data_IF_892360576779
#
_entry.id   IF_892360576779
#
_cell.length_a   1.000
_cell.length_b   1.000
_cell.length_c   1.000
_cell.angle_alpha   90.00
_cell.angle_beta   90.00
_cell.angle_gamma   90.00
#
_symmetry.space_group_name_H-M   'P 1'
#
loop_
_entity.id
_entity.type
_entity.pdbx_description
1 polymer ?
#
# COMPACT_ATOMS: atom_id res chain seq x y z
N UNK A 1 6.93 -4.32 -8.27
CA UNK A 1 7.28 -4.67 -7.53
C UNK A 1 6.02 -4.85 -6.59
N UNK A 2 5.50 -5.01 -5.88
CA UNK A 2 4.28 -5.61 -5.05
C UNK A 2 4.72 -5.17 -3.46
N UNK A 3 4.15 -4.40 -2.50
CA UNK A 3 4.38 -4.55 -0.94
C UNK A 3 3.38 -4.97 -0.42
N UNK A 4 3.27 -5.76 0.76
CA UNK A 4 2.12 -6.90 0.78
C UNK A 4 1.86 -6.45 2.56
N UNK A 5 0.63 -6.71 3.00
CA UNK A 5 0.19 -5.83 3.90
C UNK A 5 -0.84 -7.51 4.44
N UNK A 6 -1.23 -7.72 6.02
CA UNK A 6 -1.73 -8.71 6.51
C UNK A 6 -2.98 -8.14 7.41
N UNK A 7 -4.86 -7.36 7.22
CA UNK A 7 -5.55 -7.70 8.06
C UNK A 7 -5.09 -8.12 9.45
N UNK A 8 -5.21 -7.45 10.73
CA UNK A 8 -5.29 -7.87 11.89
C UNK A 8 -6.14 -8.29 12.54
N UNK A 9 -6.50 -9.10 13.40
CA UNK A 9 -7.98 -9.85 14.28
C UNK A 9 -9.28 -8.35 14.18
N UNK A 10 -8.59 -7.22 14.19
CA UNK A 10 -10.23 -6.44 14.82
C UNK A 10 -10.07 -5.83 13.64
N UNK A 11 -9.76 -6.80 11.99
CA UNK A 11 -10.27 -5.92 10.84
C UNK A 11 -9.64 -4.40 9.98
N UNK A 12 -8.37 -3.95 11.20
CA UNK A 12 -7.67 -3.25 10.70
C UNK A 12 -6.75 -3.25 9.94
N UNK A 13 -6.07 -2.91 8.81
CA UNK A 13 -4.33 -3.00 8.02
C UNK A 13 -3.49 -2.52 9.18
N UNK A 14 -4.00 -0.98 9.82
CA UNK A 14 -2.77 0.00 10.45
C UNK A 14 -3.75 -0.09 12.21
N UNK A 15 -3.18 0.46 12.93
CA UNK A 15 -3.58 0.61 14.57
C UNK A 15 -3.55 1.73 14.72
N UNK A 16 -4.30 2.71 15.49
CA UNK A 16 -4.24 4.17 15.94
C UNK A 16 -4.21 4.89 14.43
N UNK A 17 -4.57 4.90 13.66
CA UNK A 17 -4.02 5.35 12.27
C UNK A 17 -4.96 7.04 12.52
N UNK A 18 -3.55 7.60 12.66
CA UNK A 18 -4.02 9.12 12.26
C UNK A 18 -3.95 9.56 10.89
N UNK A 19 -4.93 10.71 10.66
CA UNK A 19 -4.80 11.51 9.02
C UNK A 19 -4.00 12.18 9.00
N UNK A 20 -2.98 12.58 9.64
CA UNK A 20 -1.61 13.61 9.86
C UNK A 20 -0.26 12.68 10.74
N UNK A 21 0.68 13.15 10.91
CA UNK A 21 1.71 12.44 11.57
C UNK A 21 1.92 11.05 11.70
N UNK A 22 1.60 10.44 10.59
CA UNK A 22 1.48 8.74 10.37
C UNK A 22 2.50 8.95 8.89
N UNK A 23 3.36 7.90 8.77
CA UNK A 23 3.78 7.74 7.41
C UNK A 23 4.71 6.18 7.08
N UNK A 24 4.14 6.10 6.31
CA UNK A 24 4.95 4.68 5.72
C UNK A 24 5.83 4.99 4.61
N UNK A 25 7.25 4.63 5.09
CA UNK A 25 8.70 4.29 4.16
C UNK A 25 8.09 2.96 3.27
N UNK A 26 7.97 2.94 1.80
CA UNK A 26 7.82 2.30 1.15
C UNK A 26 9.61 2.02 0.11
N UNK A 27 10.15 0.76 0.54
CA UNK A 27 11.25 1.12 -0.55
C UNK A 27 11.36 0.11 -1.61
N UNK A 28 11.55 0.34 -2.61
CA UNK A 28 11.81 -0.42 -3.72
C UNK A 28 13.43 -0.88 -3.79
N UNK A 29 13.38 -2.07 -3.73
CA UNK A 29 14.82 -3.03 -3.35
C UNK A 29 15.10 -3.24 -4.84
N UNK A 30 16.33 -2.62 -5.55
CA UNK A 30 17.07 -2.78 -6.60
C UNK A 30 18.56 -3.70 -6.28
N UNK A 31 19.03 -4.54 -7.18
CA UNK A 31 19.93 -4.96 -7.09
C UNK A 31 21.57 -4.15 -6.69
N UNK A 32 21.26 -2.65 -7.12
CA UNK A 32 22.77 -2.02 -6.75
C UNK A 32 21.81 -0.77 -5.42
N UNK A 33 22.50 -0.59 -4.37
CA UNK A 33 21.52 0.34 -3.70
C UNK A 33 22.14 1.60 -3.91
N UNK A 34 22.74 1.96 -4.73
CA UNK A 34 22.62 3.31 -5.36
C UNK A 34 21.42 3.94 -6.13
N UNK A 35 20.60 2.59 -6.61
CA UNK A 35 18.81 2.72 -7.39
C UNK A 35 17.94 2.48 -6.43
N UNK A 36 18.57 2.11 -5.16
CA UNK A 36 16.97 2.33 -4.21
C UNK A 36 15.87 3.47 -4.33
N UNK A 37 14.59 3.34 -4.52
CA UNK A 37 13.99 4.42 -4.22
C UNK A 37 12.95 4.84 -2.74
N UNK A 38 13.12 5.73 -2.48
CA UNK A 38 12.30 5.36 -0.85
C UNK A 38 10.81 6.51 -1.30
N UNK A 39 9.94 5.70 -1.52
CA UNK A 39 8.70 6.33 -0.81
C UNK A 39 7.91 6.64 0.20
N UNK A 40 8.26 8.51 1.23
CA UNK A 40 7.44 8.74 2.11
C UNK A 40 5.96 8.97 2.08
N UNK A 41 5.40 8.05 2.72
CA UNK A 41 3.97 8.00 2.05
C UNK A 41 3.16 8.80 3.36
N UNK A 42 2.07 9.34 3.68
CA UNK A 42 1.19 8.86 4.33
C UNK A 42 0.57 7.38 4.46
N UNK A 43 0.56 7.19 5.83
CA UNK A 43 0.13 5.73 6.15
C UNK A 43 -1.68 5.94 5.88
N UNK A 44 -1.83 6.85 5.90
CA UNK A 44 -3.54 6.95 5.89
C UNK A 44 -3.71 6.85 4.22
N UNK A 45 -3.10 7.11 3.12
CA UNK A 45 -3.33 6.93 2.12
C UNK A 45 -3.14 5.28 1.74
N UNK A 46 -2.03 4.91 1.81
CA UNK A 46 -1.99 3.17 2.20
C UNK A 46 -2.94 2.44 2.10
N UNK A 47 -3.62 2.91 3.91
CA UNK A 47 -4.93 2.33 3.75
C UNK A 47 -6.03 2.15 2.89
N UNK A 48 -6.26 3.90 2.47
CA UNK A 48 -7.34 3.84 1.20
C UNK A 48 -7.02 2.47 0.09
N UNK A 49 -5.57 2.82 -0.60
CA UNK A 49 -5.35 2.17 -1.69
C UNK A 49 -5.24 0.75 -1.31
N UNK A 50 -5.43 -0.01 -0.27
CA UNK A 50 -5.13 -1.04 -0.25
C UNK A 50 -6.25 -1.58 0.12
N UNK A 51 -7.73 -0.70 0.80
CA UNK A 51 -9.18 -1.11 0.65
C UNK A 51 -9.95 -0.94 -0.70
N UNK A 52 -9.30 -0.03 -1.48
CA UNK A 52 -9.76 0.24 -3.04
C UNK A 52 -9.72 -1.15 -3.43
N UNK A 53 -8.14 -1.89 -3.37
CA UNK A 53 -7.29 -2.52 -4.58
C UNK A 53 -8.11 -4.09 -3.94
N UNK A 54 -8.53 -4.04 -2.64
CA UNK A 54 -9.32 -5.43 -1.72
C UNK A 54 -10.77 -4.92 -2.91
N UNK A 55 -11.35 -4.34 -2.40
CA UNK A 55 -12.25 -3.93 -2.71
C UNK A 55 -12.87 -4.81 -4.08
N UNK A 56 -11.77 -3.84 -5.43
CA UNK A 56 -12.03 -4.17 -6.97
C UNK A 56 -11.63 -5.51 -7.04
N UNK A 57 -11.17 -6.15 -6.35
CA UNK A 57 -10.42 -7.60 -6.69
C UNK A 57 -11.53 -8.77 -5.88
N UNK A 58 -12.63 -8.26 -4.96
CA UNK A 58 -13.48 -8.93 -4.52
C UNK A 58 -14.74 -9.01 -5.46
N UNK A 59 -14.65 -7.69 -6.04
CA UNK A 59 -15.78 -7.62 -7.20
C UNK A 59 -16.05 -8.16 -8.72
N UNK A 60 -14.36 -7.95 -8.92
CA UNK A 60 -14.03 -9.07 -10.69
C UNK A 60 -14.17 -10.38 -10.41
N UNK A 61 -14.17 -11.10 -11.27
CA UNK A 61 -14.32 -12.58 -11.40
C UNK A 61 -13.31 -13.15 -11.32
N UNK A 62 -12.80 -14.37 -10.73
CA UNK A 62 -11.21 -15.17 -10.49
C UNK A 62 -11.19 -15.96 -11.66
N UNK A 63 -10.18 -17.01 -10.98
CA UNK A 63 -9.77 -17.89 -12.09
C UNK A 63 -11.37 -18.65 -12.77
N UNK A 64 -11.36 -19.19 -14.04
CA UNK A 64 -12.51 -19.90 -14.31
C UNK A 64 -14.16 -19.01 -13.42
N UNK A 65 -14.21 -17.82 -13.07
CA UNK A 65 -15.21 -17.03 -13.28
C UNK A 65 -15.48 -17.68 -11.56
N UNK A 66 -15.04 -17.90 -10.69
CA UNK A 66 -14.93 -17.93 -9.12
C UNK A 66 -14.77 -16.83 -8.53
N UNK A 67 -15.76 -16.84 -7.48
CA UNK A 67 -15.74 -15.49 -7.06
C UNK A 67 -14.35 -15.69 -5.72
N UNK A 68 -13.73 -14.71 -6.01
CA UNK A 68 -12.49 -14.17 -5.32
C UNK A 68 -13.24 -14.28 -3.48
N UNK A 69 -12.30 -14.77 -2.43
CA UNK A 69 -12.78 -14.69 -1.10
C UNK A 69 -12.94 -13.22 -0.47
N UNK A 70 -13.63 -12.90 -0.01
CA UNK A 70 -13.84 -11.51 0.69
C UNK A 70 -13.58 -11.99 1.77
N UNK A 71 -12.94 -12.75 2.72
CA UNK A 71 -12.14 -12.84 3.95
C UNK A 71 -10.76 -13.48 4.12
N UNK A 72 -10.50 -13.16 2.55
CA UNK A 72 -9.34 -13.30 2.89
C UNK A 72 -8.09 -11.70 3.26
N UNK A 73 -7.46 -12.11 3.92
CA UNK A 73 -6.58 -10.99 5.01
C UNK A 73 -5.39 -10.36 4.12
N UNK A 74 -5.07 -10.87 2.96
CA UNK A 74 -4.16 -10.62 2.07
C UNK A 74 -4.52 -8.80 1.90
N UNK A 75 -3.98 -7.64 1.32
CA UNK A 75 -3.90 -6.70 1.06
C UNK A 75 -2.32 -6.70 0.13
N UNK A 76 -2.49 -6.03 -1.06
CA UNK A 76 -1.24 -6.13 -2.05
C UNK A 76 -1.61 -4.70 -2.79
N UNK A 77 -0.14 -4.20 -2.30
CA UNK A 77 -0.14 -2.22 -3.14
C UNK A 77 0.88 -2.58 -4.51
N UNK A 78 0.40 -2.47 -5.01
CA UNK A 78 1.23 -2.82 -6.47
C UNK A 78 1.88 -1.07 -6.91
N UNK A 79 3.25 -0.88 -6.99
CA UNK A 79 4.11 -0.12 -7.05
C UNK A 79 3.64 0.41 -8.75
N UNK A 80 3.37 -0.25 -9.67
CA UNK A 80 3.30 -0.26 -11.06
C UNK A 80 1.53 0.77 -11.35
N UNK A 81 0.78 0.25 -10.50
CA UNK A 81 -1.10 0.71 -10.66
C UNK A 81 -0.78 2.00 -10.25
N UNK A 82 0.25 2.58 -8.74
CA UNK A 82 0.11 3.54 -7.82
C UNK A 82 1.53 4.51 -8.29
N UNK A 83 2.34 3.99 -9.36
CA UNK A 83 3.16 4.73 -10.19
C UNK A 83 3.40 6.42 -9.82
N UNK A 84 2.27 7.07 -10.59
CA UNK A 84 2.61 8.37 -10.58
C UNK A 84 2.24 9.28 -8.69
N UNK A 85 1.14 8.51 -8.25
CA UNK A 85 1.18 8.39 -6.50
C UNK A 85 2.33 8.46 -6.03
N UNK A 86 2.96 7.43 -6.17
CA UNK A 86 4.22 7.17 -5.25
C UNK A 86 5.58 8.10 -6.09
N UNK A 87 5.48 8.61 -7.12
CA UNK A 87 6.09 9.57 -7.81
C UNK A 87 6.32 11.18 -6.89
N UNK A 88 5.24 11.31 -6.56
CA UNK A 88 4.97 12.47 -5.70
C UNK A 88 6.01 12.37 -4.09
N UNK A 89 5.56 10.99 -3.97
CA UNK A 89 6.25 10.71 -2.61
C UNK A 89 7.42 10.64 -2.89
N UNK A 90 8.60 10.45 -3.84
CA UNK A 90 10.10 10.09 -3.97
C UNK A 90 10.95 10.70 -2.73
N UNK A 91 11.60 10.49 -2.18
CA UNK A 91 12.60 11.13 -1.10
C UNK A 91 12.01 12.46 -0.82
N UNK A 92 10.92 12.52 -0.09
CA UNK A 92 10.21 12.96 0.68
C UNK A 92 10.47 13.62 2.28
N UNK A 93 11.43 13.10 2.45
CA UNK A 93 12.16 13.14 3.68
C UNK A 93 11.53 14.66 4.28
N UNK A 94 11.30 15.30 4.14
CA UNK A 94 11.41 16.39 4.71
C UNK A 94 9.67 16.46 5.58
N UNK A 95 8.73 15.85 4.55
CA UNK A 95 7.42 15.38 5.82
C UNK A 95 7.49 15.06 6.76
N UNK A 96 8.46 14.32 6.75
CA UNK A 96 8.13 13.55 8.60
C UNK A 96 8.61 14.87 9.63
N UNK A 97 9.08 15.85 9.37
CA UNK A 97 9.31 17.12 10.21
C UNK A 97 8.23 18.37 10.16
N UNK A 98 7.28 18.13 9.58
CA UNK A 98 5.67 18.72 9.53
C UNK A 98 5.00 18.65 10.56
#
# INVERSE_FOLDING_TARGET
>A
FNWQYSVKKDGCIFRNLSKHGDFTLLVDLTMETKNLKFYVVPTYRINEWLKKDFKEWVSTPGKNNRPHNPENKKRNLSQEKYAKELGKCLNKWEKLWE
#
